data_IF_987940072266
#
_entry.id   IF_987940072266
#
_cell.length_a   1.000
_cell.length_b   1.000
_cell.length_c   1.000
_cell.angle_alpha   90.00
_cell.angle_beta   90.00
_cell.angle_gamma   90.00
#
_symmetry.space_group_name_H-M   'P 1'
#
loop_
_entity.id
_entity.type
_entity.pdbx_description
1 polymer ?
#
# COMPACT_ATOMS: atom_id res chain seq x y z
N UNK A 1 19.22 -16.73 -2.79
CA UNK A 1 18.61 -15.69 -1.87
C UNK A 1 19.10 -14.69 -2.32
N UNK A 2 18.43 -13.57 -3.33
CA UNK A 2 18.98 -12.19 -3.59
C UNK A 2 18.85 -11.63 -1.74
N UNK A 3 19.84 -11.41 -1.25
CA UNK A 3 20.39 -11.36 0.43
C UNK A 3 19.66 -9.76 0.81
N UNK A 4 20.34 -9.41 -0.97
CA UNK A 4 19.94 -7.59 -0.46
C UNK A 4 18.60 -7.23 -0.22
N UNK A 5 17.64 -7.74 -0.97
CA UNK A 5 16.23 -7.34 -1.43
C UNK A 5 15.92 -8.22 -0.04
N UNK A 6 16.02 -9.07 0.51
CA UNK A 6 15.40 -9.67 1.76
C UNK A 6 16.15 -8.97 3.04
N UNK A 7 17.04 -8.59 2.92
CA UNK A 7 17.64 -7.44 4.10
C UNK A 7 16.75 -6.46 4.14
N UNK A 8 16.64 -5.64 2.86
CA UNK A 8 16.02 -4.58 2.88
C UNK A 8 14.55 -4.93 3.42
N UNK A 9 13.93 -5.72 2.91
CA UNK A 9 12.40 -6.24 3.80
C UNK A 9 12.66 -6.34 5.08
N UNK A 10 13.75 -6.92 5.92
CA UNK A 10 13.35 -7.30 6.92
C UNK A 10 13.63 -5.63 8.03
N UNK A 11 14.78 -4.69 7.20
CA UNK A 11 14.94 -3.36 8.04
C UNK A 11 13.53 -2.71 7.34
N UNK A 12 13.19 -2.67 6.33
CA UNK A 12 11.93 -1.37 6.28
C UNK A 12 11.13 -1.73 7.38
N UNK A 13 10.33 -3.25 7.44
CA UNK A 13 9.52 -3.72 8.23
C UNK A 13 8.37 -3.33 7.55
N UNK A 14 6.55 -3.64 8.23
CA UNK A 14 5.93 -4.41 7.87
C UNK A 14 4.89 -2.73 7.41
N UNK A 15 5.43 -2.00 8.10
CA UNK A 15 4.37 -0.67 8.10
C UNK A 15 5.02 0.36 6.70
N UNK A 16 5.45 -0.30 6.43
CA UNK A 16 6.62 0.72 5.12
C UNK A 16 6.88 0.15 4.03
N UNK A 17 6.57 -1.69 3.81
CA UNK A 17 5.85 -1.97 2.98
C UNK A 17 4.52 -2.20 2.42
N UNK A 18 4.42 -2.37 0.97
CA UNK A 18 2.96 -2.59 0.50
C UNK A 18 2.62 -3.94 0.51
N UNK A 19 3.20 -4.97 1.23
CA UNK A 19 2.69 -6.11 1.19
C UNK A 19 1.49 -7.03 0.36
N UNK A 20 1.54 -7.37 -0.31
CA UNK A 20 0.77 -8.28 -1.41
C UNK A 20 0.10 -9.37 -0.13
N UNK A 21 -1.37 -9.88 -0.21
CA UNK A 21 -2.24 -10.66 0.55
C UNK A 21 -1.64 -12.27 0.42
N UNK A 22 -1.60 -12.87 1.41
CA UNK A 22 -1.13 -14.46 0.77
C UNK A 22 -1.64 -15.21 -0.37
N UNK A 23 -1.28 -15.79 -1.04
CA UNK A 23 -1.41 -16.45 -2.10
C UNK A 23 -1.84 -17.78 -1.66
N UNK A 24 -2.75 -18.37 -1.87
CA UNK A 24 -3.81 -19.59 -1.89
C UNK A 24 -3.68 -20.48 -3.31
N UNK A 25 -3.07 -21.90 -2.27
CA UNK A 25 -3.16 -22.65 -3.70
C UNK A 25 -4.88 -23.00 -4.30
N UNK A 26 -4.83 -23.88 -5.61
CA UNK A 26 -5.96 -24.66 -6.00
C UNK A 26 -6.85 -24.96 -5.55
N UNK A 27 -6.50 -25.54 -3.49
CA UNK A 27 -7.05 -26.71 -2.86
C UNK A 27 -7.36 -25.49 -1.45
N UNK A 28 -7.03 -24.48 -1.36
CA UNK A 28 -7.29 -23.32 -0.79
C UNK A 28 -5.99 -23.06 0.49
N UNK A 29 -5.03 -23.59 0.75
CA UNK A 29 -4.19 -23.41 1.01
C UNK A 29 -3.34 -22.14 1.26
N UNK A 30 -2.78 -21.79 2.32
CA UNK A 30 -2.36 -20.79 2.12
C UNK A 30 -0.43 -21.32 2.27
N UNK A 31 0.67 -20.87 1.33
CA UNK A 31 1.81 -21.24 1.30
C UNK A 31 2.38 -19.72 1.66
N UNK A 32 3.33 -19.69 2.59
CA UNK A 32 4.23 -18.81 2.72
C UNK A 32 5.54 -18.87 2.70
N UNK A 33 6.28 -17.66 2.07
CA UNK A 33 7.58 -17.70 1.20
C UNK A 33 8.79 -18.44 2.14
N UNK A 34 9.74 -18.43 1.84
CA UNK A 34 10.96 -19.06 2.93
C UNK A 34 12.03 -17.52 3.08
N UNK A 35 11.64 -17.73 4.56
CA UNK A 35 12.01 -16.62 5.33
C UNK A 35 11.12 -15.54 5.43
N UNK A 36 9.92 -15.58 5.14
CA UNK A 36 9.47 -14.44 5.46
C UNK A 36 8.97 -14.52 7.07
N UNK A 37 8.78 -12.77 7.34
CA UNK A 37 8.78 -13.05 8.94
C UNK A 37 7.59 -12.15 9.25
N UNK A 38 7.15 -11.28 8.26
CA UNK A 38 5.99 -10.59 8.37
C UNK A 38 4.08 -11.01 7.91
N UNK A 39 3.22 -10.77 8.87
CA UNK A 39 1.62 -12.08 8.47
C UNK A 39 1.29 -10.76 7.74
N UNK A 40 0.74 -10.89 6.63
CA UNK A 40 -0.02 -10.56 5.03
C UNK A 40 -1.33 -10.82 5.46
N UNK A 41 -1.70 -11.32 6.65
CA UNK A 41 -3.43 -11.55 6.51
C UNK A 41 -3.96 -10.24 6.32
N UNK A 42 -4.97 -10.35 5.60
CA UNK A 42 -6.06 -8.74 5.55
C UNK A 42 -6.82 -8.71 7.34
N UNK A 43 -6.66 -7.14 7.79
CA UNK A 43 -6.84 -6.90 8.82
C UNK A 43 -6.16 -7.62 9.87
N UNK A 44 -5.16 -7.59 9.78
CA UNK A 44 -4.15 -8.57 11.07
C UNK A 44 -2.96 -7.10 11.15
N UNK A 45 -3.28 -6.84 12.32
CA UNK A 45 -2.44 -5.24 12.69
C UNK A 45 -1.48 -5.53 12.99
N UNK A 46 -0.99 -7.19 13.09
CA UNK A 46 0.23 -7.21 13.67
C UNK A 46 1.70 -7.30 12.62
N UNK A 47 2.06 -5.42 13.35
CA UNK A 47 3.83 -5.40 12.47
C UNK A 47 4.67 -5.83 12.97
N UNK A 48 4.69 -6.57 14.16
CA UNK A 48 6.00 -6.93 15.04
C UNK A 48 6.56 -8.26 13.71
N UNK A 49 7.81 -8.45 13.80
CA UNK A 49 8.47 -9.69 13.09
C UNK A 49 8.63 -10.46 13.67
N UNK A 50 8.19 -11.69 13.22
CA UNK A 50 8.46 -12.88 13.54
C UNK A 50 9.87 -13.44 13.93
N UNK A 51 10.21 -13.98 14.75
CA UNK A 51 11.99 -14.56 14.79
C UNK A 51 11.73 -15.68 13.67
N UNK A 52 10.95 -16.79 13.00
CA UNK A 52 11.20 -17.25 12.25
C UNK A 52 9.59 -17.72 11.20
N UNK A 53 9.94 -18.56 10.62
CA UNK A 53 8.63 -18.58 9.28
C UNK A 53 7.72 -19.77 10.24
N UNK A 54 8.27 -20.27 11.45
CA UNK A 54 7.33 -21.65 12.19
C UNK A 54 6.92 -20.70 13.13
N UNK A 55 7.31 -19.44 13.88
CA UNK A 55 6.31 -18.25 14.44
C UNK A 55 5.42 -17.92 14.09
N UNK A 56 5.63 -17.47 12.71
CA UNK A 56 4.49 -16.77 11.49
C UNK A 56 3.55 -17.71 11.41
N UNK A 57 3.95 -19.10 10.86
CA UNK A 57 3.03 -20.21 10.56
C UNK A 57 2.03 -20.33 12.19
N UNK A 58 2.85 -20.36 13.13
CA UNK A 58 1.73 -20.53 14.63
C UNK A 58 0.66 -19.70 14.74
N UNK A 59 1.35 -18.56 14.46
CA UNK A 59 0.22 -17.41 14.59
C UNK A 59 -0.57 -17.37 13.59
N UNK A 60 -0.84 -17.35 12.11
CA UNK A 60 -1.73 -17.67 11.13
C UNK A 60 -2.63 -19.03 11.43
N UNK A 61 -2.00 -19.59 12.11
CA UNK A 61 -3.25 -21.25 12.64
C UNK A 61 -3.93 -20.52 13.79
N UNK A 62 -3.11 -19.55 14.92
CA UNK A 62 -3.54 -19.39 16.10
C UNK A 62 -5.03 -17.92 15.96
N UNK A 63 -4.28 -17.46 14.70
CA UNK A 63 -5.17 -15.49 15.23
C UNK A 63 -5.88 -15.05 13.23
N UNK A 64 -5.78 -16.46 12.32
CA UNK A 64 -6.39 -16.40 11.20
C UNK A 64 -6.97 -17.55 10.65
N UNK A 65 -7.56 -18.90 11.81
CA UNK A 65 -7.88 -20.34 11.38
C UNK A 65 -9.20 -20.22 10.71
N UNK A 66 -10.39 -19.14 10.40
CA UNK A 66 -11.31 -18.87 9.60
C UNK A 66 -10.79 -18.76 8.65
N UNK A 67 -9.83 -17.83 7.89
CA UNK A 67 -9.76 -17.17 6.44
C UNK A 67 -8.29 -17.88 6.04
N UNK A 68 -7.94 -19.20 6.65
CA UNK A 68 -6.30 -19.60 5.79
C UNK A 68 -6.07 -20.88 6.66
N UNK A 69 -6.27 -22.13 5.85
CA UNK A 69 -5.96 -23.08 6.47
C UNK A 69 -4.12 -23.07 5.52
N UNK A 70 -3.34 -23.69 6.05
CA UNK A 70 -1.74 -23.76 5.88
C UNK A 70 -1.36 -25.26 5.73
N UNK A 71 -1.19 -24.91 4.49
CA UNK A 71 -0.56 -26.41 3.79
C UNK A 71 0.76 -26.64 4.84
N UNK A 72 0.28 -28.01 5.56
CA UNK A 72 1.72 -29.05 6.63
C UNK A 72 2.44 -29.43 5.59
N UNK A 73 3.52 -27.93 5.25
CA UNK A 73 4.66 -28.74 4.28
C UNK A 73 5.46 -29.50 5.34
N UNK A 74 6.58 -30.42 5.12
CA UNK A 74 7.93 -31.08 5.68
C UNK A 74 8.62 -30.29 6.71
N UNK A 75 8.25 -29.87 7.84
CA UNK A 75 8.95 -28.91 8.69
C UNK A 75 10.24 -29.70 8.61
N UNK A 76 11.43 -29.51 7.97
CA UNK A 76 12.72 -29.37 8.55
C UNK A 76 13.76 -29.52 7.32
N UNK A 77 13.42 -29.95 5.60
CA UNK A 77 14.30 -29.89 5.36
C UNK A 77 14.52 -29.05 4.26
N UNK A 78 16.12 -28.58 3.67
CA UNK A 78 16.50 -27.21 3.29
C UNK A 78 15.16 -26.90 2.04
N UNK A 79 14.97 -25.94 2.24
CA UNK A 79 13.97 -25.75 0.88
C UNK A 79 14.51 -26.07 -0.54
N UNK A 80 13.50 -26.38 -1.55
CA UNK A 80 13.95 -26.77 -2.55
C UNK A 80 14.22 -25.46 -3.40
N UNK A 81 14.88 -25.85 -4.59
CA UNK A 81 14.95 -24.67 -5.50
C UNK A 81 14.06 -23.67 -5.56
N UNK A 82 12.92 -24.18 -6.49
CA UNK A 82 11.82 -23.48 -6.52
C UNK A 82 11.38 -23.12 -5.65
N UNK A 83 10.70 -23.25 -4.70
CA UNK A 83 10.69 -22.17 -3.28
C UNK A 83 11.69 -20.86 -2.93
N UNK A 84 12.70 -21.72 -3.05
CA UNK A 84 13.91 -20.09 -3.19
C UNK A 84 13.66 -19.30 -3.81
N UNK A 85 13.44 -19.98 -5.08
CA UNK A 85 13.48 -18.80 -6.25
C UNK A 85 12.39 -17.91 -6.23
N UNK A 86 10.74 -18.58 -5.71
CA UNK A 86 10.08 -17.92 -5.50
C UNK A 86 10.00 -16.92 -4.90
N UNK A 87 10.88 -17.13 -3.40
CA UNK A 87 10.91 -16.16 -2.12
C UNK A 87 12.03 -14.98 -2.78
N UNK A 88 12.83 -15.40 -3.83
CA UNK A 88 13.41 -14.24 -4.17
C UNK A 88 12.53 -12.98 -4.85
N UNK A 89 12.04 -13.60 -6.13
CA UNK A 89 10.74 -13.22 -6.93
C UNK A 89 10.34 -11.97 -6.16
N UNK A 90 9.41 -12.85 -5.02
CA UNK A 90 8.18 -11.91 -4.37
C UNK A 90 9.71 -10.84 -3.28
N UNK A 91 10.38 -10.83 -2.73
CA UNK A 91 10.70 -9.88 -2.06
C UNK A 91 11.56 -8.85 -2.71
N UNK A 92 12.14 -8.92 -4.01
CA UNK A 92 12.58 -8.11 -5.30
C UNK A 92 11.32 -7.59 -5.84
N UNK A 93 10.21 -8.03 -5.98
CA UNK A 93 8.57 -7.48 -6.13
C UNK A 93 8.31 -6.25 -4.86
N UNK A 94 8.56 -6.76 -3.95
CA UNK A 94 8.06 -5.89 -2.35
C UNK A 94 9.02 -4.41 -2.33
N UNK A 95 10.37 -5.00 -2.34
CA UNK A 95 11.55 -3.99 -2.61
C UNK A 95 11.20 -3.28 -3.82
N UNK A 96 11.05 -3.29 -4.81
CA UNK A 96 10.94 -2.36 -6.49
C UNK A 96 9.52 -1.86 -6.11
N UNK A 97 8.35 -2.52 -5.58
CA UNK A 97 6.60 -1.79 -5.42
C UNK A 97 7.38 -0.31 -4.74
N UNK A 98 7.88 -0.65 -3.49
CA UNK A 98 8.83 0.61 -2.17
C UNK A 98 9.38 1.60 -2.60
N UNK A 99 10.40 1.14 -3.44
CA UNK A 99 10.92 1.63 -4.33
C UNK A 99 10.65 3.11 -5.29
N UNK A 100 9.70 2.15 -6.26
CA UNK A 100 8.98 3.00 -7.41
C UNK A 100 8.09 4.04 -6.11
N UNK A 101 7.26 3.87 -5.55
CA UNK A 101 6.23 4.50 -4.45
C UNK A 101 7.27 5.63 -4.10
N UNK A 102 8.63 5.74 -3.52
CA UNK A 102 9.53 6.35 -3.21
C UNK A 102 9.68 7.32 -3.72
N UNK A 103 10.32 6.95 -5.43
CA UNK A 103 10.84 7.22 -6.71
C UNK A 103 9.49 8.00 -7.39
N UNK A 104 7.94 8.15 -6.73
CA UNK A 104 7.38 8.57 -7.65
C UNK A 104 7.23 9.92 -7.30
N UNK A 105 6.88 11.27 -8.41
CA UNK A 105 7.34 12.40 -8.26
C UNK A 105 6.30 12.72 -7.08
N UNK A 106 6.42 13.97 -5.74
CA UNK A 106 5.30 14.41 -5.26
C UNK A 106 4.38 14.76 -5.53
N UNK A 107 3.27 14.48 -6.03
CA UNK A 107 2.00 15.61 -6.25
C UNK A 107 2.19 16.74 -5.91
N UNK A 108 1.75 17.48 -6.86
CA UNK A 108 2.02 19.10 -6.99
C UNK A 108 0.35 19.00 -5.56
N UNK A 109 0.89 20.17 -4.33
CA UNK A 109 -0.47 20.75 -3.97
C UNK A 109 -1.66 21.33 -4.60
N UNK A 110 -2.48 20.63 -3.85
CA UNK A 110 -3.78 21.21 -4.32
C UNK A 110 -3.92 23.00 -4.47
N UNK A 111 -4.28 23.37 -5.74
CA UNK A 111 -4.57 24.97 -5.66
C UNK A 111 -6.15 25.63 -4.68
N UNK A 112 -5.01 26.38 -3.74
CA UNK A 112 -6.27 26.74 -2.68
C UNK A 112 -6.56 28.25 -2.43
N UNK A 113 -7.69 28.63 -2.85
CA UNK A 113 -7.81 30.09 -2.55
C UNK A 113 -7.63 30.38 -0.97
N UNK A 114 -7.16 31.89 -0.81
CA UNK A 114 -7.39 32.69 0.28
C UNK A 114 -8.52 32.01 1.37
N UNK A 115 -9.21 31.94 1.09
CA UNK A 115 -10.72 31.28 1.87
C UNK A 115 -10.66 29.90 2.27
N UNK A 116 -9.63 29.53 1.72
CA UNK A 116 -9.72 27.76 1.87
C UNK A 116 -10.27 26.56 0.92
N UNK A 117 -10.88 27.37 -0.30
CA UNK A 117 -11.54 27.06 -1.27
C UNK A 117 -10.70 26.39 -1.78
N UNK A 118 -10.80 25.50 -2.97
CA UNK A 118 -10.31 25.01 -4.18
C UNK A 118 -9.87 26.03 -5.26
N UNK A 119 -9.22 26.68 -5.79
CA UNK A 119 -9.29 27.45 -6.84
C UNK A 119 -9.20 26.59 -8.20
N UNK A 120 -10.24 26.80 -8.42
CA UNK A 120 -11.34 25.60 -9.89
C UNK A 120 -9.93 26.30 -10.98
N UNK A 121 -9.92 27.37 -11.40
CA UNK A 121 -8.86 28.05 -12.29
C UNK A 121 -8.26 27.45 -12.39
N UNK A 122 -7.30 27.82 -11.72
CA UNK A 122 -5.56 27.61 -10.92
C UNK A 122 -5.27 26.22 -11.56
N UNK A 123 -6.44 24.94 -10.87
CA UNK A 123 -6.20 23.72 -10.99
C UNK A 123 -6.57 23.10 -12.22
N UNK A 124 -7.86 23.53 -13.08
CA UNK A 124 -7.78 23.32 -14.01
C UNK A 124 -6.77 23.40 -15.28
N UNK A 125 -5.75 24.67 -15.19
CA UNK A 125 -4.58 25.13 -15.94
C UNK A 125 -3.70 23.68 -15.51
N UNK A 126 -3.30 23.63 -14.32
CA UNK A 126 -2.45 22.34 -13.90
C UNK A 126 -2.76 21.13 -14.22
N UNK A 127 -3.61 20.67 -14.52
CA UNK A 127 -4.41 19.51 -15.06
C UNK A 127 -4.22 19.98 -16.16
N UNK A 128 -4.33 20.40 -17.21
CA UNK A 128 -4.22 20.47 -18.85
C UNK A 128 -2.43 20.63 -18.85
N UNK A 129 -1.49 21.31 -18.15
CA UNK A 129 -0.60 20.71 -18.02
C UNK A 129 0.25 20.06 -17.72
N UNK A 130 -0.22 19.13 -17.22
CA UNK A 130 -0.17 17.52 -17.04
C UNK A 130 -0.84 16.26 -18.16
N UNK A 131 -1.66 17.42 -18.92
CA UNK A 131 -1.77 16.11 -20.10
C UNK A 131 -3.22 15.51 -19.95
N UNK A 132 -3.97 16.18 -18.92
CA UNK A 132 -5.14 15.67 -18.55
C UNK A 132 -6.24 16.48 -19.68
N UNK A 133 -7.23 15.81 -19.99
CA UNK A 133 -8.47 16.85 -20.69
C UNK A 133 -9.51 17.16 -19.53
N UNK A 134 -9.73 18.39 -19.79
CA UNK A 134 -10.82 19.12 -18.85
C UNK A 134 -12.13 19.72 -19.46
N UNK A 135 -13.21 19.14 -19.30
CA UNK A 135 -14.26 17.85 -17.72
C UNK A 135 -13.15 17.17 -18.09
N UNK A 136 -12.84 16.21 -16.96
CA UNK A 136 -13.05 14.61 -16.93
C UNK A 136 -14.21 14.33 -17.38
N UNK A 137 -14.01 12.83 -17.69
CA UNK A 137 -14.92 11.84 -18.31
C UNK A 137 -15.89 11.99 -17.13
N UNK A 138 -15.82 11.23 -15.76
CA UNK A 138 -17.08 11.56 -14.60
C UNK A 138 -17.54 12.65 -14.91
N UNK A 139 -17.11 13.66 -14.61
CA UNK A 139 -17.73 14.95 -15.19
C UNK A 139 -18.67 15.25 -15.95
N UNK A 140 -18.28 14.83 -17.25
CA UNK A 140 -19.28 15.02 -18.69
C UNK A 140 -20.41 14.02 -18.15
N UNK A 141 -19.82 12.66 -17.85
CA UNK A 141 -21.12 11.72 -17.46
C UNK A 141 -22.28 12.13 -16.81
N UNK A 142 -22.20 12.81 -15.60
CA UNK A 142 -22.46 13.35 -14.74
C UNK A 142 -23.19 14.60 -15.13
N UNK A 143 -23.08 15.36 -15.62
CA UNK A 143 -24.21 16.53 -16.65
C UNK A 143 -23.55 17.80 -15.96
N UNK A 144 -21.85 17.21 -14.70
CA UNK A 144 -21.31 18.35 -14.30
C UNK A 144 -20.11 19.09 -14.63
N UNK A 145 -19.87 18.76 -16.57
CA UNK A 145 -18.54 19.61 -16.90
C UNK A 145 -17.99 21.01 -16.72
N UNK A 146 -19.21 21.84 -16.44
CA UNK A 146 -18.98 23.44 -15.52
C UNK A 146 -18.42 23.40 -14.25
N UNK A 147 -18.70 22.08 -13.24
CA UNK A 147 -18.34 21.76 -11.91
C UNK A 147 -17.19 21.39 -11.78
N UNK A 148 -16.35 20.74 -12.68
CA UNK A 148 -15.08 20.13 -13.18
C UNK A 148 -14.24 21.11 -12.74
N UNK A 149 -13.21 20.10 -11.04
CA UNK A 149 -12.51 20.50 -10.31
C UNK A 149 -12.70 21.64 -9.34
N UNK A 150 -14.34 21.43 -8.72
CA UNK A 150 -14.88 22.42 -8.24
C UNK A 150 -15.03 21.42 -6.65
N UNK A 151 -15.05 20.19 -6.45
CA UNK A 151 -15.51 19.02 -5.77
C UNK A 151 -14.79 18.00 -5.64
N UNK A 152 -14.47 16.95 -4.18
CA UNK A 152 -13.42 16.31 -4.33
C UNK A 152 -13.93 15.16 -5.15
N UNK A 153 -14.76 15.08 -5.12
CA UNK A 153 -15.37 13.64 -6.47
C UNK A 153 -14.95 13.80 -7.64
N UNK A 154 -14.81 14.75 -8.06
CA UNK A 154 -13.95 15.04 -9.32
C UNK A 154 -12.46 14.08 -9.34
N UNK A 155 -11.92 13.00 -10.61
CA UNK A 155 -11.16 12.43 -10.89
C UNK A 155 -10.08 13.46 -10.98
N UNK A 156 -10.10 14.36 -10.91
CA UNK A 156 -8.44 15.54 -11.04
C UNK A 156 -8.21 15.65 -9.81
N UNK A 157 -9.19 15.50 -8.35
CA UNK A 157 -8.22 15.47 -7.05
C UNK A 157 -7.34 14.48 -6.79
N UNK A 158 -7.16 13.20 -7.33
CA UNK A 158 -6.26 12.59 -7.12
C UNK A 158 -4.90 13.01 -7.69
N UNK A 159 -4.91 13.44 -8.68
CA UNK A 159 -3.42 14.52 -9.34
C UNK A 159 -2.80 15.53 -8.51
N UNK A 160 -3.37 15.46 -7.49
CA UNK A 160 -2.83 16.37 -6.41
C UNK A 160 -3.11 16.54 -4.87
N UNK A 161 -1.36 16.54 -4.07
CA UNK A 161 -1.54 16.44 -2.57
C UNK A 161 -2.30 17.06 -1.87
N UNK A 162 -3.27 16.92 -1.37
CA UNK A 162 -3.96 18.05 -0.53
C UNK A 162 -5.86 17.27 -0.48
N UNK A 163 -5.99 15.79 -0.82
CA UNK A 163 -7.33 15.84 -0.84
C UNK A 163 -7.70 15.49 0.55
N UNK A 164 -6.76 14.68 1.42
CA UNK A 164 -7.15 14.01 2.43
C UNK A 164 -6.40 14.36 3.50
N UNK A 165 -6.18 15.89 4.12
CA UNK A 165 -5.31 16.43 5.22
C UNK A 165 -6.56 16.57 6.27
N UNK A 166 -6.79 15.57 7.30
CA UNK A 166 -7.57 15.72 8.64
C UNK A 166 -6.22 16.27 9.48
N UNK A 167 -6.25 17.56 9.49
CA UNK A 167 -5.26 18.37 10.36
C UNK A 167 -5.77 17.55 11.71
N UNK A 168 -5.06 17.00 12.00
CA UNK A 168 -4.75 17.01 13.91
C UNK A 168 -4.34 18.28 14.39
N UNK A 169 -5.58 18.92 15.08
CA UNK A 169 -5.95 19.94 16.02
C UNK A 169 -5.03 19.43 17.08
N UNK A 170 -3.98 19.74 17.25
CA UNK A 170 -3.22 19.95 18.31
C UNK A 170 -3.38 20.57 19.48
N UNK A 171 -4.77 20.41 20.23
CA UNK A 171 -5.41 20.91 21.41
C UNK A 171 -3.98 20.55 22.52
N UNK A 172 -2.85 21.89 22.20
CA UNK A 172 -2.65 21.98 23.67
C UNK A 172 -3.27 22.08 24.75
N UNK A 173 -3.75 21.36 25.53
CA UNK A 173 -4.00 22.17 27.03
C UNK A 173 -3.60 21.79 27.94
N UNK A 174 -3.05 23.71 28.35
CA UNK A 174 -2.12 24.59 29.34
C UNK A 174 -3.33 24.44 30.06
N UNK A 175 -2.56 23.51 31.19
CA UNK A 175 -3.53 23.36 32.42
C UNK A 175 -2.77 23.88 33.68
N UNK A 176 -3.03 25.11 34.05
CA UNK A 176 -2.50 25.72 35.20
C UNK A 176 -2.33 24.68 36.67
#
# INVERSE_FOLDING_TARGET
>A
MAREAYKRYVELGKEKLDLPDFEVTSMGYLVPFVGEVYCRAQRCENVTKFVSLNNLKKHIRTKHTHTYDLLDGESGGRPDQEAESAAVKFYEAVIKKYDAKQSAPALPPLPRRRDGDVHMTEMRRLVRRMGHVVPCEGCKDAGKANLCCKYEECEHFALFNGGDQEEESDESEDEE
#
